data_IF_036730481799
#
_entry.id   IF_036730481799
#
_cell.length_a   1.000
_cell.length_b   1.000
_cell.length_c   1.000
_cell.angle_alpha   90.00
_cell.angle_beta   90.00
_cell.angle_gamma   90.00
#
_symmetry.space_group_name_H-M   'P 1'
#
loop_
_entity.id
_entity.type
_entity.pdbx_description
1 polymer ?
#
# COMPACT_ATOMS: atom_id res chain seq x y z
N UNK A 1 14.56 6.95 -0.13
CA UNK A 1 13.57 6.14 -1.16
C UNK A 1 14.46 6.62 -2.16
N UNK A 2 14.80 6.40 -3.15
CA UNK A 2 15.45 6.09 -4.46
C UNK A 2 14.98 7.34 -5.86
N UNK A 3 13.18 6.95 -5.76
CA UNK A 3 12.45 7.16 -6.31
C UNK A 3 11.43 8.80 -6.30
N UNK A 4 12.18 9.49 -5.31
CA UNK A 4 11.73 10.48 -4.65
C UNK A 4 11.94 11.00 -3.53
N UNK A 5 13.59 10.56 -2.94
CA UNK A 5 14.32 11.32 -2.13
C UNK A 5 13.91 11.36 -0.55
N UNK A 6 12.48 10.83 -0.59
CA UNK A 6 11.96 10.30 0.76
C UNK A 6 12.73 9.82 1.77
N UNK A 7 12.98 10.04 3.23
CA UNK A 7 14.01 9.44 3.92
C UNK A 7 12.77 8.66 4.64
N UNK A 8 13.37 7.20 5.90
CA UNK A 8 12.69 6.64 6.39
C UNK A 8 13.33 6.63 7.86
N UNK A 9 13.04 6.16 9.30
CA UNK A 9 13.56 6.19 9.77
C UNK A 9 13.67 4.87 10.22
N UNK A 10 13.16 3.56 9.71
CA UNK A 10 13.14 1.74 9.76
C UNK A 10 12.77 1.80 7.88
N UNK A 11 13.67 0.44 8.14
CA UNK A 11 14.24 -0.02 6.73
C UNK A 11 12.53 -0.59 6.04
N UNK A 12 11.36 -0.95 7.38
CA UNK A 12 10.10 -1.21 7.21
C UNK A 12 9.00 -0.09 6.10
N UNK A 13 9.43 0.85 6.79
CA UNK A 13 8.88 2.00 6.61
C UNK A 13 9.01 2.49 4.71
N UNK A 14 10.66 1.93 4.74
CA UNK A 14 10.97 2.26 3.35
C UNK A 14 10.51 1.67 2.62
N UNK A 15 10.21 0.15 2.32
CA UNK A 15 9.76 -1.09 2.25
C UNK A 15 8.42 -0.82 1.74
N UNK A 16 7.21 -0.52 2.67
CA UNK A 16 5.90 0.24 2.71
C UNK A 16 5.62 0.89 1.77
N UNK A 17 6.61 2.70 1.86
CA UNK A 17 6.97 3.55 1.18
C UNK A 17 7.07 2.73 -0.08
N UNK A 18 7.78 2.26 -0.57
CA UNK A 18 7.58 1.76 -2.14
C UNK A 18 6.23 0.63 -2.49
N UNK A 19 5.86 0.62 -2.01
CA UNK A 19 4.20 0.13 -2.64
C UNK A 19 3.42 1.24 -2.90
N UNK A 20 4.19 2.65 -2.68
CA UNK A 20 3.40 3.86 -2.89
C UNK A 20 3.44 4.03 -4.57
N UNK A 21 4.94 3.82 -4.86
CA UNK A 21 5.15 4.19 -5.99
C UNK A 21 4.63 3.36 -7.37
N UNK A 22 4.44 2.03 -7.01
CA UNK A 22 3.56 1.24 -7.43
C UNK A 22 2.10 1.93 -7.90
N UNK A 23 1.70 1.49 -9.19
CA UNK A 23 0.55 1.70 -9.74
C UNK A 23 -0.54 0.58 -9.61
N UNK A 24 0.45 -0.88 -9.34
CA UNK A 24 -0.28 -2.09 -8.91
C UNK A 24 -1.06 -2.05 -7.40
N UNK A 25 -2.00 -2.35 -7.53
CA UNK A 25 -3.01 -2.66 -6.45
C UNK A 25 -3.92 -3.50 -6.42
N UNK A 26 -2.90 -4.67 -6.38
CA UNK A 26 -3.11 -6.47 -6.04
C UNK A 26 -3.85 -6.70 -4.86
N UNK A 27 -4.57 -5.85 -4.39
CA UNK A 27 -5.48 -6.07 -3.37
C UNK A 27 -6.66 -5.63 -3.76
N UNK A 28 -7.79 -6.82 -4.62
CA UNK A 28 -8.99 -6.34 -4.73
C UNK A 28 -9.68 -6.97 -3.45
N UNK A 29 -11.35 -5.99 -3.23
CA UNK A 29 -12.09 -6.26 -2.67
C UNK A 29 -13.21 -7.04 -3.36
N UNK A 30 -13.58 -8.38 -2.61
CA UNK A 30 -14.28 -9.20 -3.13
C UNK A 30 -16.21 -8.36 -3.60
N UNK A 31 -16.24 -7.83 -2.65
CA UNK A 31 -17.62 -7.14 -2.27
C UNK A 31 -18.01 -5.37 -3.25
N UNK A 32 -16.86 -5.31 -4.15
CA UNK A 32 -16.42 -4.27 -4.69
C UNK A 32 -15.64 -3.82 -5.84
N UNK A 33 -15.35 -2.92 -6.67
CA UNK A 33 -14.13 -2.93 -7.50
C UNK A 33 -12.97 -2.18 -7.20
N UNK A 34 -13.20 -1.85 -5.76
CA UNK A 34 -11.86 -0.79 -5.34
C UNK A 34 -10.92 -2.34 -4.73
N UNK A 35 -9.62 -1.35 -5.34
CA UNK A 35 -8.60 -2.43 -5.27
C UNK A 35 -7.33 -1.29 -4.33
N UNK A 36 -6.73 -1.87 -3.43
CA UNK A 36 -6.10 -1.44 -2.44
C UNK A 36 -4.35 -1.58 -3.04
N UNK A 37 -3.08 -0.95 -2.23
CA UNK A 37 -1.76 -0.85 -3.00
C UNK A 37 -1.22 -2.38 -1.38
N UNK A 38 -2.06 -2.27 -0.56
CA UNK A 38 -1.71 -2.72 1.23
C UNK A 38 -2.59 -4.14 1.85
N UNK A 39 -2.48 -5.11 2.02
CA UNK A 39 -3.21 -6.14 2.54
C UNK A 39 -4.26 -5.19 4.03
N UNK A 40 -3.67 -4.42 4.74
CA UNK A 40 -4.19 -3.52 6.01
C UNK A 40 -5.42 -3.10 5.56
N UNK A 41 -5.04 -2.24 4.43
CA UNK A 41 -5.87 -1.31 3.55
C UNK A 41 -7.33 -1.81 3.09
N UNK A 42 -7.52 -2.94 2.45
CA UNK A 42 -8.20 -4.30 2.24
C UNK A 42 -9.37 -4.13 3.51
N UNK A 43 -8.14 -4.98 4.60
CA UNK A 43 -8.78 -5.28 5.43
C UNK A 43 -9.54 -4.14 6.21
N UNK A 44 -9.08 -3.38 6.35
CA UNK A 44 -9.69 -2.10 7.16
C UNK A 44 -10.62 -2.15 6.22
N UNK A 45 -11.08 -1.56 4.78
CA UNK A 45 -12.29 -1.39 4.47
C UNK A 45 -13.33 -2.51 4.54
N UNK A 46 -12.75 -3.67 4.79
CA UNK A 46 -14.10 -4.76 4.99
C UNK A 46 -14.44 -4.94 6.23
N UNK A 47 -13.75 -4.34 7.34
CA UNK A 47 -14.09 -4.26 8.45
C UNK A 47 -15.01 -3.28 8.97
N UNK A 48 -15.19 -1.99 8.19
CA UNK A 48 -15.96 -1.22 7.75
C UNK A 48 -17.49 -1.66 6.92
#
# INVERSE_FOLDING_TARGET
CSDCGKSFVCHSWLVRHRTSHSVERPYKCSQCDKSYRRKDYLLNHQRQ
#
